data_IF_794961235086
#
_entry.id   IF_794961235086
#
_cell.length_a   1.000
_cell.length_b   1.000
_cell.length_c   1.000
_cell.angle_alpha   90.00
_cell.angle_beta   90.00
_cell.angle_gamma   90.00
#
_symmetry.space_group_name_H-M   'P 1'
#
loop_
_entity.id
_entity.type
_entity.pdbx_description
1 polymer ?
#
# COMPACT_ATOMS: atom_id res chain seq x y z
N UNK A 1 -17.61 4.43 -7.57
CA UNK A 1 -16.80 4.53 -8.77
C UNK A 1 -17.75 4.62 -10.35
N UNK A 2 -17.29 4.87 -11.33
CA UNK A 2 -17.89 4.50 -12.29
C UNK A 2 -18.94 3.53 -12.64
N UNK A 3 -18.62 1.79 -12.19
CA UNK A 3 -18.88 0.77 -11.52
C UNK A 3 -19.75 0.13 -10.91
N UNK A 4 -20.56 1.74 -10.34
CA UNK A 4 -21.28 1.60 -8.91
C UNK A 4 -20.63 1.43 -7.62
N UNK A 5 -19.08 0.83 -7.47
CA UNK A 5 -18.76 0.34 -6.54
C UNK A 5 -18.09 1.55 -5.69
N UNK A 6 -18.49 1.36 -4.08
CA UNK A 6 -17.92 2.62 -3.53
C UNK A 6 -15.90 1.77 -2.71
N UNK A 7 -16.15 3.48 -2.87
CA UNK A 7 -14.66 3.12 -2.85
C UNK A 7 -14.31 3.45 -0.40
N UNK A 8 -15.11 3.49 0.36
CA UNK A 8 -15.64 4.60 1.43
C UNK A 8 -15.25 3.23 2.31
N UNK A 9 -13.89 3.31 3.27
CA UNK A 9 -13.45 2.19 4.03
C UNK A 9 -12.80 1.66 3.77
N UNK A 10 -12.61 1.10 2.23
CA UNK A 10 -11.50 0.17 1.59
C UNK A 10 -11.16 0.19 0.62
N UNK A 11 -11.22 1.63 0.33
CA UNK A 11 -10.40 2.33 -0.59
C UNK A 11 -10.27 1.14 -2.64
N UNK A 12 -9.46 1.61 -3.05
CA UNK A 12 -9.37 0.69 -3.93
C UNK A 12 -8.37 0.04 -4.43
N UNK A 13 -8.44 -1.73 -4.49
CA UNK A 13 -7.99 -2.75 -4.37
C UNK A 13 -6.87 -2.55 -5.65
N UNK A 14 -5.63 -3.19 -5.52
CA UNK A 14 -4.72 -2.85 -7.27
C UNK A 14 -5.00 -4.42 -7.14
N UNK A 15 -5.09 -4.50 -8.75
CA UNK A 15 -5.01 -6.21 -9.15
C UNK A 15 -3.42 -6.51 -9.35
N UNK A 16 -2.15 -5.44 -9.17
CA UNK A 16 -1.16 -6.57 -8.57
C UNK A 16 -0.59 -5.25 -7.37
N UNK A 17 -0.28 -6.28 -6.20
CA UNK A 17 0.59 -5.77 -5.33
C UNK A 17 2.10 -5.94 -5.51
N UNK A 18 2.63 -4.75 -5.16
CA UNK A 18 3.81 -4.32 -5.59
C UNK A 18 4.78 -3.46 -4.16
N UNK A 19 5.49 -3.99 -3.68
CA UNK A 19 5.76 -3.34 -2.43
C UNK A 19 6.76 -2.69 -2.76
N UNK A 20 7.42 -1.60 -1.44
CA UNK A 20 8.34 -0.40 -2.00
C UNK A 20 9.58 -0.94 -1.95
N UNK A 21 9.83 -2.17 -1.89
CA UNK A 21 11.32 -2.44 -1.69
C UNK A 21 11.30 -4.06 -1.72
N UNK A 22 12.77 -4.87 -1.99
CA UNK A 22 12.55 -6.29 -2.54
C UNK A 22 12.31 -6.57 -1.11
N UNK A 23 12.88 -6.15 -0.03
CA UNK A 23 12.67 -6.52 1.49
C UNK A 23 11.55 -6.35 1.82
N UNK A 24 10.67 -5.40 1.11
CA UNK A 24 8.73 -5.50 1.87
C UNK A 24 8.66 -4.00 1.96
N UNK A 25 7.43 -3.48 2.68
CA UNK A 25 7.23 -2.33 2.74
C UNK A 25 7.07 -2.10 4.13
N UNK A 26 7.90 -1.51 4.60
CA UNK A 26 7.65 -0.73 6.19
C UNK A 26 6.57 0.04 6.82
N UNK A 27 6.30 0.90 5.94
CA UNK A 27 5.49 1.66 6.21
C UNK A 27 3.69 1.51 6.26
N UNK A 28 3.54 2.56 7.35
CA UNK A 28 2.46 1.85 7.39
C UNK A 28 0.85 2.51 6.82
N UNK A 29 0.22 1.82 6.10
CA UNK A 29 -1.01 2.06 5.15
C UNK A 29 -2.24 2.22 5.89
N UNK A 30 -1.88 3.80 5.94
CA UNK A 30 -3.63 4.47 6.65
C UNK A 30 -4.67 3.53 5.58
N UNK A 31 -5.59 3.13 6.17
CA UNK A 31 -7.20 2.92 6.00
C UNK A 31 -7.45 3.99 6.09
N UNK A 32 -9.08 4.25 5.57
CA UNK A 32 -9.99 5.32 5.74
C UNK A 32 -10.68 4.56 6.81
N UNK A 33 -11.24 3.03 7.31
CA UNK A 33 -11.60 2.60 8.22
C UNK A 33 -10.49 2.64 9.44
N UNK A 34 -9.56 2.89 9.46
CA UNK A 34 -8.82 2.85 10.61
C UNK A 34 -9.04 4.25 11.51
N UNK A 35 -9.36 5.51 10.69
CA UNK A 35 -9.79 6.59 11.27
C UNK A 35 -10.79 6.53 12.50
N UNK A 36 -10.97 7.19 13.75
CA UNK A 36 -12.10 7.52 14.40
C UNK A 36 -13.67 7.73 14.10
N UNK A 37 -13.48 8.12 12.99
CA UNK A 37 -14.70 9.01 12.58
C UNK A 37 -14.69 8.58 11.37
N UNK A 38 -14.41 7.27 10.41
CA UNK A 38 -15.18 7.41 9.30
C UNK A 38 -16.47 7.04 9.18
N UNK A 39 -16.47 6.89 7.69
CA UNK A 39 -17.93 6.83 7.48
C UNK A 39 -18.39 4.84 6.92
N UNK A 40 -19.40 4.75 7.32
CA UNK A 40 -19.88 3.35 6.84
C UNK A 40 -20.57 3.34 5.90
N UNK A 41 -20.18 2.52 5.55
CA UNK A 41 -20.99 2.59 3.56
C UNK A 41 -21.75 1.36 3.88
N UNK A 42 -22.93 2.39 3.76
CA UNK A 42 -24.66 1.65 3.24
C UNK A 42 -24.62 0.87 2.49
N UNK A 43 -23.63 0.73 1.15
CA UNK A 43 -23.51 0.18 -0.30
C UNK A 43 -23.65 -1.15 -0.38
N UNK A 44 -22.68 -1.56 0.80
CA UNK A 44 -21.77 -2.96 0.30
C UNK A 44 -22.00 -3.60 2.03
N UNK A 45 -22.02 -4.85 1.41
CA UNK A 45 -22.60 -5.63 2.87
C UNK A 45 -21.01 -6.10 3.43
N UNK A 46 -20.87 -5.78 4.09
CA UNK A 46 -19.51 -5.73 5.11
C UNK A 46 -19.57 -7.01 5.59
N UNK A 47 -18.36 -7.74 4.93
CA UNK A 47 -18.16 -9.00 5.86
C UNK A 47 -17.16 -8.84 6.87
N UNK A 48 -17.48 -8.92 7.90
CA UNK A 48 -16.97 -8.38 9.14
C UNK A 48 -15.75 -8.91 9.47
N UNK A 49 -14.83 -8.06 9.36
CA UNK A 49 -13.21 -8.48 9.55
C UNK A 49 -13.68 -8.32 11.22
N UNK A 50 -13.35 -9.34 12.19
CA UNK A 50 -13.36 -9.23 13.34
C UNK A 50 -12.61 -7.83 13.75
N UNK A 51 -13.20 -7.29 15.03
CA UNK A 51 -12.36 -6.06 15.27
C UNK A 51 -11.27 -6.98 16.23
N UNK A 52 -9.92 -6.08 15.53
CA UNK A 52 -8.67 -6.40 16.48
C UNK A 52 -8.73 -5.04 17.57
N UNK A 53 -9.48 -5.56 18.76
CA UNK A 53 -9.19 -4.95 20.22
C UNK A 53 -8.35 -3.53 20.09
N UNK A 54 -9.12 -2.26 20.00
CA UNK A 54 -8.49 -1.18 20.32
C UNK A 54 -7.87 -1.35 21.82
N UNK A 55 -7.18 -2.07 22.08
CA UNK A 55 -6.84 -2.14 23.47
C UNK A 55 -5.80 -2.67 23.58
N UNK A 56 -4.82 -2.10 23.04
CA UNK A 56 -3.13 -2.02 23.16
C UNK A 56 -2.40 -1.17 22.66
N UNK A 57 -2.67 0.58 24.16
CA UNK A 57 -2.13 1.37 24.48
C UNK A 57 -0.58 0.70 24.19
N UNK A 58 0.19 0.18 23.33
CA UNK A 58 1.21 0.51 23.34
C UNK A 58 1.87 1.51 23.35
N UNK A 59 2.75 1.88 23.86
CA UNK A 59 3.86 3.20 24.16
C UNK A 59 4.68 3.16 22.98
N UNK A 60 4.48 3.93 21.76
CA UNK A 60 5.46 4.07 21.00
C UNK A 60 6.29 4.45 21.46
N UNK A 61 8.07 4.23 21.87
CA UNK A 61 9.40 4.35 22.17
C UNK A 61 9.72 4.73 20.87
N UNK A 62 10.02 6.43 20.55
CA UNK A 62 10.72 6.31 19.33
C UNK A 62 12.18 5.28 19.19
N UNK A 63 11.71 5.10 18.33
CA UNK A 63 13.19 4.08 17.54
C UNK A 63 14.27 5.03 17.51
N UNK A 64 15.22 5.16 18.28
CA UNK A 64 16.84 6.21 17.72
C UNK A 64 16.86 5.28 16.72
N UNK A 65 16.99 5.69 15.10
CA UNK A 65 17.36 5.46 14.18
C UNK A 65 18.06 6.69 13.95
N UNK A 66 19.24 6.72 14.75
CA UNK A 66 20.51 7.57 14.25
C UNK A 66 21.22 6.64 12.93
N UNK A 67 21.02 6.73 12.24
CA UNK A 67 22.27 6.49 10.95
C UNK A 67 21.37 7.46 9.89
N UNK A 68 22.44 8.09 9.31
CA UNK A 68 22.62 8.63 7.81
C UNK A 68 21.12 9.54 7.21
N UNK A 69 21.99 10.81 8.13
CA UNK A 69 20.85 12.01 7.40
C UNK A 69 21.71 12.69 6.12
N UNK A 70 21.83 11.69 5.41
CA UNK A 70 22.15 12.12 3.83
C UNK A 70 20.63 12.58 3.29
N UNK A 71 20.87 13.75 2.61
CA UNK A 71 19.62 14.66 2.65
C UNK A 71 19.01 13.83 1.39
N UNK A 72 17.73 13.57 1.13
CA UNK A 72 17.01 12.44 0.41
C UNK A 72 17.54 13.21 -1.28
N UNK A 73 18.31 12.91 -1.89
CA UNK A 73 17.98 13.57 -3.23
C UNK A 73 16.52 13.58 -3.39
N UNK A 74 16.20 14.47 -4.48
CA UNK A 74 14.61 14.57 -4.93
C UNK A 74 14.61 13.17 -5.17
N UNK A 75 13.49 12.60 -5.19
CA UNK A 75 12.32 11.21 -5.86
C UNK A 75 12.68 11.08 -7.00
N UNK A 76 13.47 10.65 -7.84
CA UNK A 76 13.62 10.85 -9.43
C UNK A 76 12.70 9.44 -10.05
N UNK A 77 11.20 9.16 -10.42
CA UNK A 77 10.16 8.54 -11.08
C UNK A 77 11.40 7.95 -12.32
N UNK A 78 10.96 6.41 -12.23
CA UNK A 78 11.13 5.71 -13.58
C UNK A 78 12.64 5.10 -13.81
N UNK A 79 13.19 5.96 -12.42
CA UNK A 79 14.98 5.65 -12.40
C UNK A 79 14.84 4.06 -12.21
N UNK A 80 16.40 3.61 -12.31
CA UNK A 80 16.57 1.99 -11.90
C UNK A 80 16.89 1.55 -10.60
N UNK A 81 16.57 2.82 -9.72
CA UNK A 81 16.42 2.75 -8.43
C UNK A 81 14.79 2.75 -7.66
N UNK A 82 13.92 2.81 -8.64
CA UNK A 82 12.56 2.75 -8.29
C UNK A 82 12.47 0.92 -8.79
N UNK A 83 12.29 0.52 -7.62
CA UNK A 83 11.76 -0.87 -7.18
C UNK A 83 10.62 -1.24 -7.93
N UNK A 84 9.44 -0.49 -7.46
CA UNK A 84 8.13 -0.61 -8.34
C UNK A 84 8.05 -0.56 -10.07
N UNK A 85 8.57 0.55 -10.45
CA UNK A 85 8.69 0.34 -11.94
C UNK A 85 9.35 -0.26 -12.68
N UNK A 86 10.85 -0.95 -11.82
CA UNK A 86 11.39 -2.34 -12.37
C UNK A 86 10.95 -3.52 -12.49
N UNK A 87 9.65 -3.31 -11.72
CA UNK A 87 8.38 -4.45 -11.40
C UNK A 87 7.40 -4.55 -12.33
N UNK A 88 7.40 -3.19 -12.61
CA UNK A 88 6.27 -2.84 -14.00
C UNK A 88 6.98 -3.49 -14.97
N UNK A 89 8.10 -3.27 -15.17
CA UNK A 89 8.92 -3.57 -16.55
C UNK A 89 9.13 -5.16 -16.54
N UNK A 90 9.72 -5.54 -15.48
CA UNK A 90 9.89 -7.35 -15.71
C UNK A 90 8.16 -7.54 -15.81
N UNK A 91 6.98 -7.66 -15.46
CA UNK A 91 5.80 -7.56 -15.64
C UNK A 91 5.52 -7.80 -16.87
N UNK A 92 5.93 -6.57 -17.79
CA UNK A 92 5.41 -6.35 -19.11
C UNK A 92 6.15 -7.16 -19.92
N UNK A 93 7.26 -7.46 -19.73
CA UNK A 93 8.10 -8.39 -20.49
C UNK A 93 7.99 -9.59 -20.65
N UNK A 94 7.54 -10.46 -19.23
CA UNK A 94 7.16 -11.44 -19.02
C UNK A 94 5.98 -11.75 -19.69
N UNK A 95 4.59 -10.70 -19.96
CA UNK A 95 3.43 -10.73 -20.71
C UNK A 95 3.76 -10.80 -22.35
N UNK A 96 4.66 -9.90 -22.59
CA UNK A 96 5.37 -9.96 -23.98
C UNK A 96 5.78 -11.81 -24.35
N UNK A 97 6.63 -11.98 -23.67
CA UNK A 97 6.86 -13.81 -23.68
C UNK A 97 5.67 -14.56 -24.11
N UNK A 98 5.29 -14.21 -23.16
CA UNK A 98 3.64 -15.64 -22.56
C UNK A 98 3.10 -15.23 -24.05
N UNK A 99 2.88 -13.94 -24.48
CA UNK A 99 2.27 -13.92 -25.66
C UNK A 99 2.66 -14.40 -27.20
N UNK A 100 3.67 -14.61 -27.18
CA UNK A 100 4.27 -14.82 -28.01
C UNK A 100 4.55 -16.50 -29.00
N UNK A 101 4.27 -17.32 -27.60
CA UNK A 101 3.80 -18.57 -27.78
C UNK A 101 2.64 -18.85 -27.76
#
# INVERSE_FOLDING_TARGET
TPNGRSIQAKGIVPDIVVEESANGSSGLRLREADLDRHLNNDKDVEIPVMPVDAGAKGKAAPAKDEEDDKQAAPFEFATKTDYQFTQALNLLKGLQIMQKN
#
